data_IF_370704214707
#
_entry.id   IF_370704214707
#
_cell.length_a   1.000
_cell.length_b   1.000
_cell.length_c   1.000
_cell.angle_alpha   90.00
_cell.angle_beta   90.00
_cell.angle_gamma   90.00
#
_symmetry.space_group_name_H-M   'P 1'
#
loop_
_entity.id
_entity.type
_entity.pdbx_description
1 polymer ?
#
# COMPACT_ATOMS: atom_id res chain seq x y z
N UNK A 1 8.52 8.78 -13.45
CA UNK A 1 8.67 7.27 -13.11
C UNK A 1 9.65 6.52 -13.48
N UNK A 2 10.56 5.66 -13.30
CA UNK A 2 11.59 5.03 -14.50
C UNK A 2 10.88 3.50 -15.00
N UNK A 3 9.56 2.81 -14.22
CA UNK A 3 9.08 1.93 -15.25
C UNK A 3 7.97 2.15 -15.87
N UNK A 4 7.52 1.50 -16.58
CA UNK A 4 6.18 1.69 -17.42
C UNK A 4 5.34 0.34 -17.20
N UNK A 5 4.05 0.92 -17.04
CA UNK A 5 3.00 0.13 -16.46
C UNK A 5 3.19 -0.44 -15.14
N UNK A 6 3.47 0.44 -14.04
CA UNK A 6 3.38 0.44 -12.78
C UNK A 6 1.75 1.02 -12.79
N UNK A 7 1.35 1.95 -13.35
CA UNK A 7 0.08 2.22 -12.81
C UNK A 7 0.08 3.05 -11.22
N UNK A 8 0.71 4.13 -11.34
CA UNK A 8 0.61 5.13 -9.85
C UNK A 8 -0.75 5.59 -10.12
N UNK A 9 -1.39 5.33 -8.42
CA UNK A 9 -2.57 5.71 -7.91
C UNK A 9 -3.03 6.28 -7.37
N UNK A 10 -2.97 5.88 -5.61
CA UNK A 10 -2.51 6.23 -4.24
C UNK A 10 -1.22 6.76 -4.13
N UNK A 11 -1.39 7.89 -3.09
CA UNK A 11 0.06 8.04 -2.31
C UNK A 11 -0.19 8.52 -0.86
N UNK A 12 1.18 8.33 -0.26
CA UNK A 12 0.80 9.10 1.29
C UNK A 12 2.62 9.14 1.88
N UNK A 13 2.59 9.68 3.27
CA UNK A 13 3.86 9.64 3.57
C UNK A 13 4.46 8.41 4.43
N UNK A 14 5.80 8.90 4.76
CA UNK A 14 6.12 7.50 5.61
C UNK A 14 5.93 7.94 6.89
N UNK A 15 5.91 9.04 7.30
CA UNK A 15 4.95 9.71 8.49
C UNK A 15 4.14 11.14 8.97
N UNK A 16 3.47 11.08 9.63
CA UNK A 16 2.36 11.95 9.46
C UNK A 16 2.13 11.94 11.83
N UNK A 17 1.16 12.98 11.58
CA UNK A 17 0.59 13.20 12.86
C UNK A 17 0.24 11.78 13.75
N UNK A 18 0.31 10.91 13.41
CA UNK A 18 0.03 9.43 14.11
C UNK A 18 1.29 9.07 14.65
N UNK A 19 1.95 10.08 14.55
CA UNK A 19 3.46 9.28 15.53
C UNK A 19 3.68 10.71 16.70
N UNK A 20 2.61 10.99 16.98
CA UNK A 20 2.79 12.26 18.19
C UNK A 20 3.37 11.75 19.10
N UNK A 21 4.57 12.44 19.09
CA UNK A 21 5.51 12.53 20.72
C UNK A 21 6.61 11.96 20.46
N UNK A 22 6.60 11.77 19.10
CA UNK A 22 7.95 10.82 18.60
C UNK A 22 8.74 12.08 17.79
N UNK A 23 9.56 12.86 18.48
CA UNK A 23 10.27 14.41 17.90
C UNK A 23 11.73 13.36 16.65
N UNK A 24 11.60 11.96 16.65
CA UNK A 24 12.72 11.55 15.77
C UNK A 24 12.00 11.47 14.40
N UNK A 25 10.82 11.31 13.93
CA UNK A 25 9.98 11.47 13.03
C UNK A 25 10.14 12.56 12.12
N UNK A 26 10.28 12.48 10.92
CA UNK A 26 10.11 13.61 10.02
C UNK A 26 9.77 13.22 8.56
N UNK A 27 8.17 13.71 8.50
CA UNK A 27 7.67 13.22 6.94
C UNK A 27 8.44 14.43 6.09
N UNK A 28 9.33 13.25 5.14
CA UNK A 28 10.05 13.87 4.38
C UNK A 28 10.23 12.79 2.84
N UNK A 29 9.65 11.04 3.15
CA UNK A 29 9.49 10.42 1.93
C UNK A 29 8.15 10.57 1.50
N UNK A 30 7.90 10.67 0.34
CA UNK A 30 6.13 9.81 -0.11
C UNK A 30 6.30 8.75 -0.62
N UNK A 31 5.37 7.97 -0.08
CA UNK A 31 5.75 6.66 -0.38
C UNK A 31 4.39 6.39 -1.61
N UNK A 32 4.61 5.39 -2.67
CA UNK A 32 4.03 5.47 -4.06
C UNK A 32 3.76 4.18 -4.41
N UNK A 33 3.11 3.34 -3.91
CA UNK A 33 2.03 1.87 -4.09
C UNK A 33 2.18 2.42 -5.92
N UNK A 34 2.40 1.11 -6.62
CA UNK A 34 1.97 0.98 -7.94
C UNK A 34 0.87 -0.18 -7.75
N UNK A 35 -0.27 -0.06 -8.28
CA UNK A 35 -1.57 -0.72 -8.57
C UNK A 35 -1.60 -2.37 -9.63
N UNK A 36 -0.17 -1.53 -10.72
CA UNK A 36 -0.91 -3.20 -11.58
C UNK A 36 0.60 -3.74 -11.24
N UNK A 37 1.89 -3.25 -10.92
CA UNK A 37 3.33 -3.74 -10.90
C UNK A 37 3.62 -4.10 -9.43
N UNK A 38 2.69 -3.71 -8.21
CA UNK A 38 2.86 -3.76 -6.72
C UNK A 38 4.69 -3.21 -6.36
N UNK A 39 4.96 -2.06 -7.53
CA UNK A 39 6.31 -1.81 -6.98
C UNK A 39 5.89 -0.45 -6.03
N UNK A 40 6.61 -0.17 -4.89
CA UNK A 40 6.60 1.00 -4.18
C UNK A 40 7.57 1.86 -4.28
N UNK A 41 7.67 3.15 -4.58
CA UNK A 41 8.55 3.91 -4.84
C UNK A 41 8.77 4.61 -3.62
N UNK A 42 9.91 4.92 -2.83
CA UNK A 42 10.08 6.00 -1.56
C UNK A 42 10.95 7.50 -1.74
N UNK A 43 10.03 8.16 -2.56
CA UNK A 43 10.54 9.32 -2.93
C UNK A 43 11.05 10.56 -2.40
N UNK A 44 12.07 10.66 -1.55
CA UNK A 44 12.76 11.99 -0.99
C UNK A 44 12.23 12.96 -1.07
N UNK A 45 11.68 13.68 -0.61
CA UNK A 45 11.46 15.37 -0.46
C UNK A 45 12.27 16.24 0.13
N UNK A 46 12.97 15.64 0.91
CA UNK A 46 13.92 16.64 1.88
C UNK A 46 14.61 17.29 1.02
N UNK A 47 15.41 16.86 0.55
CA UNK A 47 16.57 17.23 -0.12
C UNK A 47 16.31 18.70 -1.06
N UNK A 48 15.35 18.46 -1.78
CA UNK A 48 14.81 19.75 -2.75
C UNK A 48 13.40 18.55 -2.88
N UNK A 49 12.66 19.78 -2.42
CA UNK A 49 10.86 19.76 -2.73
C UNK A 49 10.50 19.93 -3.67
N UNK A 50 11.02 21.06 -4.63
CA UNK A 50 10.70 21.20 -6.30
C UNK A 50 11.68 20.23 -7.46
N UNK A 51 12.58 19.68 -6.48
CA UNK A 51 12.94 18.01 -7.64
C UNK A 51 13.65 17.23 -6.56
N UNK A 52 11.94 16.37 -6.58
CA UNK A 52 11.43 14.79 -5.73
C UNK A 52 12.71 14.16 -6.42
N UNK A 53 13.14 12.80 -5.74
CA UNK A 53 13.97 12.14 -6.15
C UNK A 53 13.86 10.53 -4.83
N UNK A 54 13.95 9.66 -6.35
CA UNK A 54 13.54 8.50 -5.46
C UNK A 54 14.77 7.54 -4.64
N UNK A 55 14.41 7.93 -3.41
CA UNK A 55 15.15 7.00 -2.83
C UNK A 55 15.59 5.84 -2.49
N UNK A 56 14.50 5.28 -2.41
CA UNK A 56 14.21 3.49 -2.47
C UNK A 56 12.86 3.12 -3.38
N UNK A 57 13.50 1.88 -4.01
CA UNK A 57 12.23 0.79 -4.07
C UNK A 57 12.07 -0.33 -4.18
N UNK A 58 11.32 -0.66 -3.46
CA UNK A 58 10.51 -1.93 -3.45
C UNK A 58 10.12 -2.13 -4.22
N UNK A 59 10.92 -3.46 -4.41
CA UNK A 59 10.80 -4.80 -6.19
C UNK A 59 9.48 -5.41 -5.60
N UNK A 60 7.83 -5.73 -6.61
CA UNK A 60 7.36 -6.79 -6.57
C UNK A 60 7.11 -8.11 -6.03
N UNK A 61 8.62 -8.50 -6.32
CA UNK A 61 9.01 -9.78 -5.91
C UNK A 61 9.15 -9.96 -4.59
N UNK A 62 9.80 -9.07 -3.49
CA UNK A 62 9.48 -8.93 -2.51
C UNK A 62 8.53 -8.75 -1.29
N UNK A 63 7.09 -7.85 -2.15
CA UNK A 63 5.44 -7.98 -1.63
C UNK A 63 4.48 -9.57 -1.76
N UNK A 64 5.07 -9.97 -3.08
CA UNK A 64 4.38 -11.54 -3.29
C UNK A 64 5.17 -12.19 -2.72
N UNK A 65 6.36 -12.37 -2.49
CA UNK A 65 7.45 -13.28 -1.37
C UNK A 65 6.76 -13.48 0.04
N UNK A 66 6.81 -12.18 0.31
CA UNK A 66 6.55 -11.92 1.64
C UNK A 66 5.09 -11.73 2.17
N UNK A 67 4.25 -11.48 1.81
CA UNK A 67 2.53 -11.06 1.51
C UNK A 67 1.62 -12.11 0.88
N UNK A 68 2.40 -12.71 0.30
CA UNK A 68 1.23 -13.27 -0.95
C UNK A 68 0.31 -12.39 -1.13
N UNK A 69 0.65 -11.28 -1.66
CA UNK A 69 -0.54 -10.35 -2.02
C UNK A 69 0.36 -9.10 -3.33
N UNK A 70 -0.61 -8.78 -4.31
CA UNK A 70 -0.81 -8.09 -5.61
C UNK A 70 -1.77 -6.65 -5.28
N UNK A 71 -1.37 -5.75 -6.45
CA UNK A 71 -1.80 -4.61 -6.44
C UNK A 71 -2.28 -3.77 -5.15
N UNK A 72 -1.11 -3.07 -4.82
CA UNK A 72 -1.13 -2.16 -3.58
C UNK A 72 -1.51 -0.70 -4.19
N UNK A 73 -2.48 -0.16 -2.91
CA UNK A 73 -3.38 0.84 -3.40
C UNK A 73 -2.94 1.34 -2.69
N UNK A 74 -3.98 1.82 -1.25
CA UNK A 74 -3.70 3.44 -0.17
C UNK A 74 -3.19 2.87 0.46
N UNK A 75 -1.83 3.76 1.12
CA UNK A 75 -0.55 3.79 1.68
C UNK A 75 -1.05 4.67 2.98
N UNK A 76 -0.76 4.25 4.26
CA UNK A 76 -0.41 4.90 5.47
C UNK A 76 0.04 5.00 6.76
N UNK A 77 0.57 6.07 6.98
CA UNK A 77 1.73 5.81 8.22
C UNK A 77 1.22 5.55 9.49
N UNK A 78 1.61 4.42 10.12
CA UNK A 78 0.68 4.18 11.38
C UNK A 78 1.48 4.74 12.53
N UNK A 79 0.47 5.05 13.82
CA UNK A 79 1.47 5.09 14.93
C UNK A 79 2.73 4.47 15.41
N UNK A 80 2.46 3.26 15.22
CA UNK A 80 4.20 2.29 15.23
C UNK A 80 5.14 2.95 14.70
N UNK A 81 4.65 3.99 13.48
CA UNK A 81 6.03 4.25 13.13
C UNK A 81 6.13 3.48 11.48
N UNK A 82 5.57 2.34 11.72
CA UNK A 82 5.55 1.54 10.47
C UNK A 82 4.34 1.76 8.99
N UNK A 83 4.79 1.84 7.86
CA UNK A 83 3.48 2.07 6.63
C UNK A 83 2.77 1.08 6.28
N UNK A 84 1.16 0.97 6.14
CA UNK A 84 0.76 0.13 5.84
C UNK A 84 -0.02 0.47 4.63
N UNK A 85 0.21 -0.81 3.66
CA UNK A 85 -0.78 0.06 2.28
C UNK A 85 -1.41 -1.82 1.73
N UNK A 86 -2.80 -1.06 1.81
CA UNK A 86 -3.80 -1.65 1.09
C UNK A 86 -3.53 -2.75 -0.06
N UNK A 87 -4.17 -3.82 -0.59
CA UNK A 87 -3.76 -4.46 -1.46
C UNK A 87 -5.38 -4.91 -2.00
N UNK A 88 -5.61 -4.88 -3.46
CA UNK A 88 -6.69 -5.73 -3.58
C UNK A 88 -7.04 -6.63 -4.09
N UNK A 89 -5.78 -8.06 -4.26
CA UNK A 89 -5.88 -9.70 -4.67
C UNK A 89 -4.47 -10.19 -4.35
N UNK A 90 -4.50 -11.17 -4.77
CA UNK A 90 -3.23 -12.37 -4.98
C UNK A 90 -2.35 -11.95 -6.11
N UNK A 91 -0.85 -12.55 -6.17
CA UNK A 91 -0.46 -12.41 -7.43
C UNK A 91 -0.91 -13.23 -8.43
N UNK A 92 -2.10 -14.23 -8.67
CA UNK A 92 -3.30 -14.68 -9.27
C UNK A 92 -3.77 -13.87 -9.94
N UNK A 93 -4.03 -12.77 -9.35
CA UNK A 93 -5.06 -11.78 -9.56
C UNK A 93 -6.32 -11.86 -8.79
N UNK A 94 -6.59 -13.10 -8.33
CA UNK A 94 -8.08 -13.15 -7.73
C UNK A 94 -8.04 -12.33 -6.59
N UNK A 95 -9.36 -12.55 -5.76
CA UNK A 95 -9.62 -10.91 -5.05
C UNK A 95 -9.16 -11.48 -3.93
N UNK A 96 -8.41 -10.91 -2.64
CA UNK A 96 -7.73 -10.95 -1.37
C UNK A 96 -7.84 -9.60 -0.70
N UNK A 97 -8.32 -9.22 0.03
CA UNK A 97 -7.85 -8.19 0.99
C UNK A 97 -7.19 -8.38 1.98
N UNK A 98 -5.93 -7.26 1.80
CA UNK A 98 -4.82 -8.09 2.88
C UNK A 98 -4.04 -6.42 2.77
N UNK A 99 -2.82 -6.33 3.72
CA UNK A 99 -2.15 -5.27 4.48
C UNK A 99 -0.85 -5.38 4.48
N UNK A 100 -0.25 -4.90 3.01
CA UNK A 100 1.24 -5.06 3.50
C UNK A 100 2.19 -3.80 4.35
N UNK A 101 2.73 -4.60 5.09
CA UNK A 101 3.86 -3.41 6.12
C UNK A 101 5.10 -3.26 5.85
N UNK A 102 5.64 -1.95 5.38
CA UNK A 102 6.75 -1.49 5.26
C UNK A 102 7.44 -0.99 6.91
N UNK A 103 8.77 -1.26 7.00
CA UNK A 103 9.57 -0.56 7.77
C UNK A 103 9.84 0.85 7.44
N UNK A 104 9.42 1.62 8.39
CA UNK A 104 8.93 3.53 8.32
C UNK A 104 10.82 4.11 8.09
N UNK A 105 11.77 3.25 8.40
CA UNK A 105 13.08 3.79 8.48
C UNK A 105 13.96 2.92 7.09
N UNK A 106 13.64 1.89 7.29
CA UNK A 106 14.15 0.95 6.10
C UNK A 106 13.96 1.10 4.80
N UNK A 107 11.68 1.35 4.86
CA UNK A 107 10.94 0.73 3.76
C UNK A 107 11.60 -0.66 3.18
N UNK A 108 12.09 -1.72 4.00
CA UNK A 108 11.69 -2.90 3.40
C UNK A 108 10.18 -3.73 4.12
N UNK A 109 9.85 -4.51 3.44
CA UNK A 109 9.09 -5.34 3.29
C UNK A 109 8.91 -6.41 5.05
N UNK A 110 8.24 -6.28 5.79
CA UNK A 110 7.37 -6.58 6.97
C UNK A 110 6.72 -8.21 6.72
N UNK A 111 6.16 -8.11 5.97
CA UNK A 111 4.44 -9.10 6.15
C UNK A 111 3.59 -8.35 6.15
N UNK A 112 2.54 -8.81 6.22
CA UNK A 112 0.67 -8.63 6.48
C UNK A 112 0.41 -8.52 7.91
N UNK A 113 -0.35 -7.32 8.20
CA UNK A 113 -1.05 -6.49 9.32
C UNK A 113 -2.03 -7.56 9.51
N UNK A 114 -2.76 -7.97 8.97
CA UNK A 114 -3.81 -9.02 9.11
C UNK A 114 -2.95 -10.48 9.50
N UNK A 115 -3.66 -11.13 10.55
CA UNK A 115 -2.96 -12.14 11.16
C UNK A 115 -3.87 -13.37 10.33
N UNK A 116 -2.61 -14.20 10.29
CA UNK A 116 -2.29 -15.08 9.26
C UNK A 116 -3.54 -16.02 9.11
N UNK A 117 -4.43 -16.10 8.35
CA UNK A 117 -5.80 -16.86 7.66
C UNK A 117 -7.30 -15.60 7.95
N UNK A 118 -6.51 -13.98 8.54
CA UNK A 118 -7.68 -13.44 8.44
C UNK A 118 -7.84 -12.34 7.30
N UNK A 119 -7.34 -12.59 6.10
CA UNK A 119 -7.35 -12.17 5.08
C UNK A 119 -8.46 -11.86 4.41
N UNK A 120 -9.77 -10.46 4.04
CA UNK A 120 -10.40 -10.39 3.70
C UNK A 120 -11.92 -11.02 2.44
N UNK A 121 -12.45 -11.42 1.77
CA UNK A 121 -12.79 -11.83 0.41
C UNK A 121 -12.48 -10.45 -0.86
N UNK A 122 -12.09 -9.51 -0.23
CA UNK A 122 -11.82 -8.49 -0.95
C UNK A 122 -11.30 -7.28 -0.61
N UNK A 123 -10.32 -6.19 -1.20
CA UNK A 123 -10.01 -5.09 -0.86
C UNK A 123 -9.52 -4.05 -1.37
N UNK A 124 -9.43 -2.84 -0.97
CA UNK A 124 -9.89 -1.82 -1.55
C UNK A 124 -8.76 -0.55 -0.76
N UNK A 125 -9.90 0.53 -0.38
CA UNK A 125 -9.02 1.17 0.43
C UNK A 125 -9.41 1.36 2.22
N UNK A 126 -8.97 1.95 2.77
CA UNK A 126 -8.66 1.68 4.22
C UNK A 126 -8.24 2.63 5.18
N UNK A 127 -9.37 2.91 6.35
CA UNK A 127 -8.74 3.98 7.52
C UNK A 127 -8.62 3.66 8.82
N UNK A 128 -7.74 3.95 10.04
CA UNK A 128 -8.03 3.78 10.98
C UNK A 128 -8.03 4.60 12.00
N UNK A 129 -8.88 4.29 13.22
CA UNK A 129 -9.05 5.29 14.58
C UNK A 129 -8.20 4.94 15.72
N UNK A 130 -7.28 5.42 15.87
CA UNK A 130 -6.55 5.10 16.64
C UNK A 130 -7.01 5.20 18.37
N UNK A 131 -8.01 5.80 18.93
CA UNK A 131 -8.13 6.55 20.25
C UNK A 131 -9.38 5.25 19.94
N UNK A 132 -10.55 4.60 19.01
CA UNK A 132 -11.07 3.87 19.23
C UNK A 132 -10.66 2.03 19.08
N UNK A 133 -9.05 2.05 18.45
CA UNK A 133 -8.58 0.45 18.09
C UNK A 133 -9.56 -0.22 17.33
N UNK A 134 -9.98 1.16 15.85
CA UNK A 134 -10.42 0.33 14.98
C UNK A 134 -10.09 0.31 13.58
N UNK A 135 -9.89 -0.92 12.67
CA UNK A 135 -9.59 -0.43 11.56
C UNK A 135 -10.77 -0.28 10.52
N UNK A 136 -11.32 0.03 9.34
CA UNK A 136 -12.04 0.04 8.53
C UNK A 136 -11.59 -0.13 7.51
N UNK A 137 -11.96 -1.04 6.76
CA UNK A 137 -11.91 -1.45 4.92
C UNK A 137 -12.61 -1.68 4.13
N UNK A 138 -12.60 -1.04 2.90
CA UNK A 138 -13.33 -1.18 2.00
C UNK A 138 -13.25 -2.13 0.75
N UNK A 139 -14.30 -2.20 -0.10
CA UNK A 139 -14.04 -3.47 -1.10
C UNK A 139 -14.03 -2.68 -2.77
N UNK A 140 -14.00 -3.63 -3.50
CA UNK A 140 -13.60 -3.66 -4.88
C UNK A 140 -13.65 -5.14 -5.61
N UNK A 141 -13.95 -4.90 -6.93
CA UNK A 141 -14.04 -6.35 -7.70
C UNK A 141 -12.52 -6.99 -7.58
N UNK A 142 -12.52 -8.15 -8.19
CA UNK A 142 -11.35 -8.87 -8.33
C UNK A 142 -10.28 -8.53 -9.47
N UNK A 143 -9.18 -8.32 -9.38
CA UNK A 143 -8.11 -7.54 -10.42
C UNK A 143 -8.10 -8.00 -11.74
N UNK A 144 -8.12 -9.61 -11.86
CA UNK A 144 -7.70 -10.64 -12.68
C UNK A 144 -9.56 -9.78 -13.86
N UNK A 145 -10.25 -9.17 -12.96
CA UNK A 145 -11.63 -8.85 -14.02
C UNK A 145 -11.47 -7.51 -13.92
N UNK A 146 -11.50 -6.52 -13.20
CA UNK A 146 -11.42 -5.10 -13.51
C UNK A 146 -10.51 -4.90 -14.31
N UNK A 147 -9.39 -5.12 -14.40
CA UNK A 147 -7.92 -4.84 -14.93
C UNK A 147 -8.35 -4.69 -16.23
N UNK A 148 -9.19 -5.12 -17.23
CA UNK A 148 -10.02 -5.22 -18.59
C UNK A 148 -10.26 -4.23 -18.86
N UNK A 149 -11.01 -3.13 -17.92
CA UNK A 149 -12.33 -2.65 -18.29
C UNK A 149 -13.46 -3.09 -17.52
N UNK A 150 -14.44 -2.23 -17.46
CA UNK A 150 -15.63 -1.95 -16.58
C UNK A 150 -16.32 -3.69 -17.75
N UNK A 151 -17.10 -4.46 -17.68
CA UNK A 151 -18.30 -4.76 -18.19
C UNK A 151 -19.11 -5.12 -17.16
N UNK A 152 -20.50 -4.91 -17.33
CA UNK A 152 -21.41 -5.02 -16.98
C UNK A 152 -22.11 -6.62 -16.59
N UNK A 153 -21.27 -7.31 -17.08
CA UNK A 153 -21.68 -9.08 -17.26
C UNK A 153 -21.11 -9.57 -15.90
N UNK A 154 -19.88 -8.56 -14.85
CA UNK A 154 -19.40 -8.91 -14.33
C UNK A 154 -19.78 -8.58 -12.78
N UNK A 155 -20.96 -7.88 -13.01
CA UNK A 155 -21.66 -7.57 -12.13
C UNK A 155 -22.91 -7.72 -11.76
N UNK A 156 -23.70 -8.83 -12.51
CA UNK A 156 -24.65 -9.68 -12.59
C UNK A 156 -25.20 -10.36 -11.45
N UNK A 157 -25.98 -10.15 -10.59
CA UNK A 157 -26.32 -10.83 -9.74
C UNK A 157 -27.34 -11.92 -9.90
#
# INVERSE_FOLDING_TARGET
MPNLNDELHHSGWNTCSSCFGDITKVRDKLILPSVISSRVYVVDVRTDRRAPRIHKVVEPEEVHKKCNSRYLHTPHCLGSGEIMISTLGDPAGNSKGSFVLLDGETFEVKGNWEVEGNATPFGYDFWYQPRHNVMISSEMGAPKIFTKGFNIEDVEA
#
